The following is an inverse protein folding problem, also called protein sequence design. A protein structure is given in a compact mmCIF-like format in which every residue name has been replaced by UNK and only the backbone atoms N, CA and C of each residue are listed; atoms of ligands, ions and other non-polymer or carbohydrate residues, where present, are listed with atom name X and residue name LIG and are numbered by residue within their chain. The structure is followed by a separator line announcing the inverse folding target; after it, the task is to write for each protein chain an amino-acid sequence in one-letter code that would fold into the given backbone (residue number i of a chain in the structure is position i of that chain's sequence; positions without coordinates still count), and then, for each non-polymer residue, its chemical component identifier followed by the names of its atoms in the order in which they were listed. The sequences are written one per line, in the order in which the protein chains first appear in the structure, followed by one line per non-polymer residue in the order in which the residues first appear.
data_IF_047819777643
#
_entry.id   IF_047819777643
#
_cell.length_a   1.000
_cell.length_b   1.000
_cell.length_c   1.000
_cell.angle_alpha   90.00
_cell.angle_beta   90.00
_cell.angle_gamma   90.00
#
_symmetry.space_group_name_H-M   'P 1'
#
loop_
_entity.id
_entity.type
_entity.pdbx_description
1 polymer ?
#
# COMPACT_ATOMS: atom_id res chain seq x y z
N UNK A 1 62.77 -6.24 36.65
CA UNK A 1 62.56 -6.35 38.10
C UNK A 1 61.62 -7.87 38.04
N UNK A 2 61.72 -8.58 38.77
CA UNK A 2 60.90 -9.62 38.98
C UNK A 2 59.61 -9.63 40.25
N UNK A 3 58.87 -10.00 40.33
CA UNK A 3 57.81 -10.97 41.08
C UNK A 3 56.59 -10.78 40.86
N UNK A 4 56.09 -12.12 40.51
CA UNK A 4 55.68 -13.17 41.29
C UNK A 4 54.68 -13.17 42.03
N UNK A 5 53.88 -14.25 41.44
CA UNK A 5 52.51 -15.17 41.66
C UNK A 5 52.11 -14.78 43.14
N UNK A 6 50.96 -14.83 43.29
CA UNK A 6 49.92 -15.76 44.41
C UNK A 6 48.26 -16.45 43.66
N UNK A 7 48.19 -17.47 43.72
CA UNK A 7 46.67 -18.24 43.97
C UNK A 7 46.44 -18.18 45.48
N UNK A 8 45.13 -17.76 46.11
CA UNK A 8 44.90 -19.05 46.89
C UNK A 8 43.80 -20.31 46.23
N UNK A 9 43.62 -20.84 46.34
CA UNK A 9 42.65 -22.23 47.33
C UNK A 9 41.78 -22.47 47.24
N UNK A 10 40.67 -23.33 46.59
CA UNK A 10 39.83 -24.08 46.91
C UNK A 10 39.92 -24.47 48.16
N UNK A 11 38.24 -24.23 48.80
CA UNK A 11 37.23 -25.15 49.81
C UNK A 11 36.48 -25.93 49.51
N UNK A 12 36.40 -26.84 49.77
CA UNK A 12 35.12 -27.69 49.95
C UNK A 12 34.48 -27.42 50.93
N UNK A 13 33.38 -27.29 50.17
CA UNK A 13 31.58 -27.43 51.54
C UNK A 13 31.44 -28.50 51.22
N UNK A 14 31.13 -29.59 52.27
CA UNK A 14 30.79 -30.99 52.34
C UNK A 14 28.81 -30.73 52.23
N UNK A 15 28.16 -31.71 51.23
CA UNK A 15 27.08 -32.15 51.44
C UNK A 15 26.31 -32.98 52.55
N UNK A 16 25.52 -32.12 53.36
CA UNK A 16 24.73 -32.57 54.52
C UNK A 16 23.04 -32.90 53.70
N UNK A 17 22.71 -34.35 53.56
CA UNK A 17 22.04 -35.10 52.73
C UNK A 17 20.85 -35.18 54.04
N UNK A 18 19.72 -34.57 54.46
CA UNK A 18 18.56 -35.27 54.94
C UNK A 18 17.47 -35.43 54.14
N UNK A 19 16.35 -36.95 54.59
CA UNK A 19 15.75 -37.06 53.44
C UNK A 19 14.41 -36.46 53.91
N UNK A 20 13.37 -36.21 52.71
CA UNK A 20 11.88 -35.59 53.22
C UNK A 20 11.23 -36.88 52.72
N UNK A 21 10.55 -36.99 53.53
CA UNK A 21 9.48 -38.07 53.56
C UNK A 21 7.98 -37.49 52.48
N UNK A 22 7.81 -38.71 51.58
CA UNK A 22 7.07 -38.26 50.77
C UNK A 22 5.47 -38.70 50.98
N UNK A 23 4.79 -37.29 51.24
CA UNK A 23 3.16 -37.86 51.13
C UNK A 23 2.66 -37.56 49.99
N UNK A 24 2.50 -38.79 49.06
CA UNK A 24 1.28 -39.12 48.07
C UNK A 24 -0.09 -38.95 48.27
N UNK A 25 -0.65 -37.67 47.77
CA UNK A 25 -1.91 -37.03 48.02
C UNK A 25 -1.95 -37.55 46.40
N UNK A 26 -2.96 -38.87 46.11
CA UNK A 26 -3.24 -38.80 44.39
C UNK A 26 -4.71 -38.15 44.32
N UNK A 27 -4.63 -37.49 43.96
CA UNK A 27 -5.73 -36.23 43.19
C UNK A 27 -6.06 -36.70 41.71
N UNK A 28 -6.76 -38.07 41.25
CA UNK A 28 -7.07 -37.99 40.12
C UNK A 28 -8.01 -37.46 39.42
N UNK A 29 -6.90 -35.93 38.65
CA UNK A 29 -7.55 -35.99 37.87
C UNK A 29 -8.30 -36.58 36.54
N UNK A 30 -9.06 -36.88 36.47
CA UNK A 30 -9.84 -37.42 35.34
C UNK A 30 -9.64 -36.45 34.15
N UNK A 31 -8.39 -37.13 33.02
CA UNK A 31 -8.59 -36.62 31.73
C UNK A 31 -9.43 -36.74 30.73
N UNK A 32 -10.73 -35.56 30.62
CA UNK A 32 -12.16 -35.63 29.54
C UNK A 32 -11.25 -35.81 28.31
N UNK A 33 -11.90 -37.00 27.23
CA UNK A 33 -10.99 -36.50 25.78
C UNK A 33 -11.40 -35.28 25.82
N UNK A 34 -10.32 -34.57 24.67
CA UNK A 34 -9.94 -33.29 24.35
C UNK A 34 -11.27 -33.52 23.47
N UNK A 35 -13.13 -32.89 23.24
CA UNK A 35 -13.60 -32.78 22.16
C UNK A 35 -12.81 -32.14 21.07
N UNK A 36 -12.49 -33.11 19.52
CA UNK A 36 -12.19 -32.21 18.31
C UNK A 36 -13.20 -31.10 18.39
N UNK A 37 -12.24 -29.84 18.59
CA UNK A 37 -12.92 -28.91 18.21
C UNK A 37 -13.33 -28.82 16.33
N UNK A 38 -14.67 -29.15 16.00
CA UNK A 38 -14.79 -28.95 14.57
C UNK A 38 -14.43 -27.76 13.94
N UNK A 39 -13.60 -28.01 12.80
CA UNK A 39 -13.37 -26.53 11.80
C UNK A 39 -14.16 -25.43 12.40
N UNK A 40 -13.96 -24.31 12.74
CA UNK A 40 -15.27 -23.41 12.03
C UNK A 40 -15.41 -24.02 10.83
N UNK A 41 -17.27 -23.51 11.00
CA UNK A 41 -17.23 -23.99 9.74
C UNK A 41 -17.30 -22.78 8.32
N UNK A 42 -16.45 -23.10 7.54
CA UNK A 42 -16.03 -22.10 6.63
C UNK A 42 -17.13 -21.39 6.23
N UNK A 43 -17.24 -19.96 6.71
CA UNK A 43 -18.94 -19.42 6.25
C UNK A 43 -18.42 -19.36 4.74
N UNK A 44 -19.44 -19.76 3.83
CA UNK A 44 -19.51 -20.14 3.18
C UNK A 44 -19.39 -18.89 1.98
N UNK A 45 -17.83 -18.69 1.68
CA UNK A 45 -17.70 -17.90 0.75
C UNK A 45 -18.05 -17.76 -0.51
N UNK A 46 -19.01 -16.46 -0.51
CA UNK A 46 -20.19 -16.02 -1.50
C UNK A 46 -19.65 -16.26 -2.36
N UNK A 47 -19.95 -16.63 -3.36
CA UNK A 47 -19.64 -17.32 -4.94
C UNK A 47 -18.79 -16.78 -5.58
N UNK A 48 -17.43 -16.70 -5.58
CA UNK A 48 -16.75 -15.65 -6.38
C UNK A 48 -17.61 -15.48 -7.70
N UNK A 49 -17.85 -16.55 -8.44
CA UNK A 49 -18.36 -16.98 -9.70
C UNK A 49 -19.22 -16.10 -10.24
N UNK A 50 -20.45 -15.40 -9.50
CA UNK A 50 -21.19 -14.69 -9.81
C UNK A 50 -21.43 -13.25 -10.61
N UNK A 51 -19.91 -13.08 -9.71
CA UNK A 51 -19.54 -11.34 -10.46
C UNK A 51 -18.78 -11.34 -10.75
N UNK A 52 -18.03 -12.40 -11.90
CA UNK A 52 -17.24 -12.16 -12.54
C UNK A 52 -18.00 -11.94 -13.93
N UNK A 53 -18.58 -11.42 -14.12
CA UNK A 53 -19.01 -11.22 -15.69
C UNK A 53 -18.64 -9.19 -15.35
N UNK A 54 -17.86 -9.04 -16.68
CA UNK A 54 -16.98 -7.87 -16.56
C UNK A 54 -17.75 -6.87 -17.39
N UNK A 55 -19.29 -6.38 -16.77
CA UNK A 55 -19.62 -5.53 -16.81
C UNK A 55 -19.51 -4.56 -16.15
N UNK A 56 -17.74 -3.27 -17.07
CA UNK A 56 -17.89 -2.22 -15.99
C UNK A 56 -19.07 -1.69 -15.25
N UNK A 57 -19.11 -1.48 -14.24
CA UNK A 57 -20.29 -0.54 -13.38
C UNK A 57 -20.56 0.41 -13.89
N UNK A 58 -21.56 1.28 -13.69
CA UNK A 58 -21.87 3.04 -13.95
C UNK A 58 -20.55 3.74 -13.27
N UNK A 59 -20.17 4.47 -14.23
CA UNK A 59 -19.62 5.65 -14.05
C UNK A 59 -19.83 6.09 -12.37
N UNK A 60 -18.62 6.12 -11.91
CA UNK A 60 -18.91 7.02 -10.19
C UNK A 60 -18.40 8.66 -10.28
N UNK A 61 -17.78 9.11 -11.39
CA UNK A 61 -17.07 10.17 -11.44
C UNK A 61 -17.56 10.72 -13.09
N UNK A 62 -18.77 10.83 -13.48
CA UNK A 62 -19.14 11.04 -14.75
C UNK A 62 -18.76 12.76 -15.53
N UNK A 63 -18.56 13.58 -14.93
CA UNK A 63 -17.98 14.54 -14.86
C UNK A 63 -15.95 14.57 -15.47
N UNK A 64 -16.07 13.46 -14.83
CA UNK A 64 -14.07 13.27 -14.60
C UNK A 64 -13.52 11.83 -15.42
N UNK A 65 -14.45 11.58 -16.38
CA UNK A 65 -13.99 10.42 -17.03
C UNK A 65 -13.08 10.68 -18.07
N UNK A 66 -12.22 10.01 -18.67
CA UNK A 66 -11.09 10.32 -19.92
C UNK A 66 -11.64 9.23 -20.88
N UNK A 67 -12.13 9.36 -21.92
CA UNK A 67 -12.35 7.84 -23.04
C UNK A 67 -11.30 6.94 -22.94
N UNK A 68 -10.30 7.53 -23.16
CA UNK A 68 -8.93 6.51 -23.19
C UNK A 68 -8.89 5.78 -22.31
N UNK A 69 -8.96 6.16 -20.84
CA UNK A 69 -8.66 5.41 -19.58
C UNK A 69 -9.93 4.43 -19.17
N UNK A 70 -11.26 4.75 -19.67
CA UNK A 70 -12.77 3.66 -19.44
C UNK A 70 -13.13 4.58 -18.16
N UNK A 71 -14.21 4.03 -17.61
CA UNK A 71 -15.38 4.51 -16.47
C UNK A 71 -14.85 4.47 -15.13
N UNK A 72 -14.19 3.76 -14.97
CA UNK A 72 -13.49 3.83 -13.69
C UNK A 72 -11.62 4.47 -13.37
N UNK A 73 -11.93 5.17 -14.61
CA UNK A 73 -10.78 6.53 -13.85
C UNK A 73 -11.19 7.32 -14.12
N UNK A 74 -11.06 8.31 -12.19
CA UNK A 74 -11.61 9.18 -12.82
C UNK A 74 -10.50 10.41 -12.62
N UNK A 75 -10.56 11.43 -13.38
CA UNK A 75 -9.25 12.06 -13.78
C UNK A 75 -9.88 14.12 -13.27
N UNK A 76 -9.46 14.85 -12.63
CA UNK A 76 -10.06 16.03 -11.56
C UNK A 76 -8.86 16.74 -12.01
N UNK A 77 -9.54 17.99 -12.37
CA UNK A 77 -8.86 19.44 -12.60
C UNK A 77 -9.43 20.21 -11.67
N UNK A 78 -8.47 21.32 -11.45
CA UNK A 78 -8.87 22.26 -10.48
C UNK A 78 -9.51 23.77 -11.02
N UNK A 79 -10.25 23.05 -12.34
CA UNK A 79 -11.51 24.27 -13.02
C UNK A 79 -12.93 23.65 -12.36
N UNK A 80 -12.97 22.36 -12.19
CA UNK A 80 -14.16 21.82 -11.42
C UNK A 80 -14.46 22.26 -10.42
N UNK A 81 -15.82 22.09 -9.57
CA UNK A 81 -16.10 22.57 -8.61
C UNK A 81 -15.83 21.64 -7.71
N UNK A 82 -15.68 21.62 -6.12
CA UNK A 82 -14.95 21.54 -5.39
C UNK A 82 -16.51 20.36 -4.78
N UNK A 83 -17.43 20.69 -4.76
CA UNK A 83 -18.42 20.11 -4.04
C UNK A 83 -19.01 18.90 -5.09
N UNK A 84 -18.50 18.97 -6.51
CA UNK A 84 -18.61 17.85 -8.01
C UNK A 84 -17.59 17.00 -7.42
N UNK A 85 -16.47 17.50 -7.40
CA UNK A 85 -15.14 16.29 -6.69
C UNK A 85 -15.73 15.34 -5.82
N UNK A 86 -15.87 16.34 -4.66
CA UNK A 86 -16.29 15.57 -3.20
C UNK A 86 -17.39 14.33 -3.29
N UNK A 87 -18.34 15.13 -4.33
CA UNK A 87 -19.18 14.05 -4.57
C UNK A 87 -18.83 12.78 -5.30
N UNK A 88 -18.40 12.66 -6.30
CA UNK A 88 -17.61 11.80 -6.98
C UNK A 88 -16.44 10.94 -5.92
N UNK A 89 -15.68 11.59 -5.12
CA UNK A 89 -15.04 10.70 -4.25
C UNK A 89 -15.96 10.16 -3.37
N UNK A 90 -16.82 10.87 -2.42
CA UNK A 90 -17.49 10.14 -1.65
C UNK A 90 -18.47 8.96 -1.92
N UNK A 91 -18.84 8.79 -3.48
CA UNK A 91 -19.81 8.04 -4.12
C UNK A 91 -18.62 6.75 -4.39
N UNK A 92 -17.38 6.75 -4.86
CA UNK A 92 -16.67 5.88 -4.79
C UNK A 92 -16.03 5.40 -3.49
N UNK A 93 -16.11 5.83 -2.38
CA UNK A 93 -15.60 5.67 -0.97
C UNK A 93 -16.96 4.77 -0.78
N UNK A 94 -17.70 5.35 -1.03
CA UNK A 94 -19.03 4.50 -0.25
C UNK A 94 -18.91 3.25 -1.00
N UNK A 95 -18.61 3.11 -2.20
CA UNK A 95 -19.19 1.53 -2.74
C UNK A 95 -17.46 0.73 -2.20
N UNK A 96 -16.42 1.66 -1.74
CA UNK A 96 -15.10 0.63 -1.90
C UNK A 96 -14.31 0.83 -0.35
N UNK A 97 -14.90 1.46 0.88
CA UNK A 97 -14.76 1.34 2.58
C UNK A 97 -15.35 0.52 3.00
N UNK A 98 -16.64 -0.06 2.92
CA UNK A 98 -16.67 -1.50 3.52
C UNK A 98 -16.59 -2.66 3.46
N UNK A 99 -16.73 -3.19 4.44
CA UNK A 99 -15.61 -4.69 4.48
C UNK A 99 -16.64 -5.77 3.22
N UNK A 100 -17.43 -5.31 2.73
CA UNK A 100 -18.29 -6.31 1.92
C UNK A 100 -17.57 -6.40 0.60
N UNK A 101 -16.57 -5.03 0.41
CA UNK A 101 -15.89 -4.46 -0.75
C UNK A 101 -14.59 -5.21 -0.20
N UNK A 102 -13.89 -5.93 0.17
CA UNK A 102 -12.70 -6.35 0.58
C UNK A 102 -12.28 -7.61 -0.57
N UNK A 103 -13.43 -8.33 -1.45
CA UNK A 103 -12.93 -8.87 -2.45
C UNK A 103 -14.12 -9.11 -3.23
N UNK A 104 -14.27 -7.81 -3.77
CA UNK A 104 -15.22 -7.37 -5.00
C UNK A 104 -14.24 -7.52 -5.86
N UNK A 105 -14.93 -7.09 -7.59
CA UNK A 105 -14.72 -6.97 -8.49
C UNK A 105 -14.34 -5.69 -9.31
N UNK A 106 -14.53 -4.57 -8.24
CA UNK A 106 -14.79 -3.00 -8.57
C UNK A 106 -13.64 -2.85 -8.14
N UNK A 107 -12.86 -1.20 -8.78
CA UNK A 107 -11.49 -1.02 -9.32
C UNK A 107 -11.46 0.47 -9.66
N UNK A 108 -10.64 0.85 -9.02
CA UNK A 108 -10.71 2.69 -9.32
C UNK A 108 -9.77 3.31 -9.28
N UNK A 109 -9.01 4.21 -10.35
CA UNK A 109 -8.02 5.26 -10.04
C UNK A 109 -8.75 6.47 -10.23
N UNK A 110 -7.80 7.52 -9.33
CA UNK A 110 -8.30 8.71 -9.07
C UNK A 110 -6.98 9.50 -9.17
N UNK A 111 -6.94 10.18 -9.67
CA UNK A 111 -6.18 11.13 -10.44
C UNK A 111 -6.63 12.62 -10.50
N UNK A 112 -5.86 13.56 -10.23
CA UNK A 112 -5.89 14.83 -10.37
C UNK A 112 -4.77 15.42 -11.56
N UNK A 113 -4.96 16.24 -12.32
CA UNK A 113 -4.47 17.43 -12.82
C UNK A 113 -3.36 17.99 -12.41
N UNK A 114 -2.21 18.59 -12.43
CA UNK A 114 -1.93 19.68 -12.26
C UNK A 114 -2.43 20.88 -11.90
N UNK A 115 -2.38 21.23 -10.39
CA UNK A 115 -3.57 22.13 -10.15
C UNK A 115 -3.41 21.99 -8.16
N UNK A 116 -4.42 22.52 -7.90
CA UNK A 116 -4.68 23.30 -6.06
C UNK A 116 -6.21 22.62 -6.30
N UNK A 117 -6.39 21.76 -5.14
CA UNK A 117 -7.54 21.37 -5.09
C UNK A 117 -7.88 21.71 -3.18
N UNK A 118 -9.41 21.71 -2.93
CA UNK A 118 -9.07 22.46 -2.01
C UNK A 118 -8.54 23.49 -1.01
N UNK A 119 -9.03 24.11 0.07
CA UNK A 119 -8.32 25.31 1.32
C UNK A 119 -8.49 25.27 2.01
N UNK A 120 -7.99 26.19 2.80
CA UNK A 120 -7.52 26.19 4.76
C UNK A 120 -9.28 26.25 5.07
N UNK A 121 -10.34 27.16 3.98
CA UNK A 121 -11.74 27.21 4.39
C UNK A 121 -12.56 26.24 3.86
N UNK A 122 -12.63 25.77 3.66
CA UNK A 122 -12.93 24.18 2.67
C UNK A 122 -11.90 23.60 1.96
N UNK A 123 -11.31 22.69 3.19
CA UNK A 123 -10.68 21.34 2.64
C UNK A 123 -11.74 20.15 1.71
N UNK A 124 -10.58 19.47 0.97
CA UNK A 124 -10.73 18.31 0.39
C UNK A 124 -10.54 17.48 1.16
N UNK A 125 -11.50 16.66 1.47
CA UNK A 125 -10.85 15.09 2.77
C UNK A 125 -11.87 14.22 2.23
N UNK A 126 -11.72 12.97 1.91
CA UNK A 126 -11.94 11.51 1.47
C UNK A 126 -11.60 10.36 1.87
N UNK A 127 -12.54 9.91 1.81
CA UNK A 127 -11.63 8.34 2.32
C UNK A 127 -10.89 7.17 1.10
N UNK A 128 -10.16 6.49 1.04
CA UNK A 128 -10.10 5.42 0.12
C UNK A 128 -10.00 4.44 0.24
N UNK A 129 -10.46 3.45 -0.21
CA UNK A 129 -11.13 2.06 0.23
C UNK A 129 -10.20 1.23 -0.95
N UNK A 130 -10.99 -0.11 -0.78
CA UNK A 130 -10.22 -1.31 -1.31
C UNK A 130 -10.03 -1.30 -2.94
N UNK A 131 -9.19 -1.66 -3.29
CA UNK A 131 -8.50 -1.51 -4.90
C UNK A 131 -9.08 -0.19 -5.37
N UNK A 132 -8.47 1.05 -4.49
CA UNK A 132 -8.69 2.38 -5.05
C UNK A 132 -7.04 3.12 -5.10
N UNK A 133 -6.62 3.24 -6.41
CA UNK A 133 -5.46 4.28 -6.10
C UNK A 133 -5.64 5.77 -6.11
N UNK A 134 -5.20 6.62 -5.68
CA UNK A 134 -5.19 7.62 -5.79
C UNK A 134 -3.49 8.57 -6.41
N UNK A 135 -3.65 9.36 -7.36
CA UNK A 135 -2.58 9.80 -7.76
C UNK A 135 -2.73 11.89 -8.45
N UNK A 136 -1.10 12.04 -8.00
CA UNK A 136 -1.31 13.42 -9.11
C UNK A 136 -0.65 12.90 -10.23
N UNK A 137 -1.11 14.04 -11.40
CA UNK A 137 -0.40 13.86 -12.71
C UNK A 137 -0.03 14.86 -12.89
N UNK A 138 1.20 15.73 -11.86
CA UNK A 138 1.65 16.54 -12.04
C UNK A 138 3.41 15.59 -12.46
N UNK A 139 4.14 16.59 -13.08
CA UNK A 139 5.75 15.66 -13.16
C UNK A 139 6.50 15.44 -11.93
N UNK A 140 6.47 16.58 -10.67
CA UNK A 140 6.81 16.83 -9.77
C UNK A 140 5.69 16.65 -8.83
N UNK A 141 6.04 15.83 -7.37
CA UNK A 141 4.72 15.87 -6.42
C UNK A 141 4.54 17.04 -6.38
N UNK A 142 4.84 18.41 -5.98
CA UNK A 142 4.44 19.63 -5.77
C UNK A 142 3.15 20.50 -6.55
N UNK A 143 3.61 19.52 -8.03
CA UNK A 143 2.35 20.11 -9.10
C UNK A 143 1.33 19.87 -8.89
N UNK A 144 0.33 18.43 -8.13
CA UNK A 144 -0.50 18.94 -7.56
C UNK A 144 -0.66 18.83 -5.93
N UNK A 145 -1.61 19.88 -5.71
CA UNK A 145 -1.77 20.21 -4.01
C UNK A 145 -3.21 19.70 -3.60
N UNK A 146 -2.92 18.99 -2.92
CA UNK A 146 -4.37 18.78 -1.65
C UNK A 146 -4.37 19.13 -0.84
N UNK A 147 -5.17 20.63 -0.20
CA UNK A 147 -5.33 20.88 1.03
C UNK A 147 -6.84 20.55 1.90
N UNK A 148 -6.02 19.21 2.39
CA UNK A 148 -7.13 18.16 3.28
C UNK A 148 -6.35 17.25 3.48
N UNK A 149 -6.93 15.93 3.62
CA UNK A 149 -6.53 14.21 3.92
C UNK A 149 -6.86 13.59 2.95
N UNK A 150 -6.32 12.70 2.44
CA UNK A 150 -6.77 11.35 1.90
C UNK A 150 -6.79 10.18 2.63
N UNK A 151 -7.67 9.74 3.14
CA UNK A 151 -7.33 8.90 4.77
C UNK A 151 -7.98 7.90 4.48
N UNK A 152 -7.41 7.04 5.25
CA UNK A 152 -7.69 5.64 5.21
C UNK A 152 -8.13 5.32 6.65
N UNK A 153 -9.06 5.13 7.18
CA UNK A 153 -9.55 4.99 8.75
C UNK A 153 -9.85 3.48 9.04
N UNK A 154 -9.42 2.85 10.42
CA UNK A 154 -10.10 1.03 10.79
C UNK A 154 -11.63 1.25 10.97
N UNK A 155 -11.93 0.75 9.84
CA UNK A 155 -14.00 1.19 9.84
C UNK A 155 -13.97 -0.77 10.20
N UNK A 156 -12.89 -1.55 10.43
CA UNK A 156 -12.79 -2.87 10.27
C UNK A 156 -13.70 -3.06 11.82
N UNK A 157 -14.39 -2.27 12.83
CA UNK A 157 -14.47 -3.09 14.15
C UNK A 157 -16.05 -4.19 14.26
N UNK A 158 -15.23 -5.32 15.25
CA UNK A 158 -16.79 -5.96 15.74
C UNK A 158 -17.49 -5.08 16.48
N UNK A 159 -19.07 -5.91 15.86
CA UNK A 159 -20.08 -4.56 16.43
C UNK A 159 -20.09 -4.95 17.77
N UNK A 160 -20.36 -3.73 18.15
CA UNK A 160 -20.57 -4.15 19.94
C UNK A 160 -19.42 -4.00 20.73
N UNK A 161 -18.13 -3.88 20.17
CA UNK A 161 -17.09 -3.93 20.49
C UNK A 161 -16.26 -2.64 20.50
N UNK A 162 -14.39 -2.50 21.04
CA UNK A 162 -13.63 -1.23 20.68
C UNK A 162 -12.73 -2.18 20.27
N UNK A 163 -13.06 -3.16 19.57
CA UNK A 163 -12.04 -4.06 18.94
C UNK A 163 -12.31 -4.07 17.17
N UNK A 164 -11.20 -3.12 17.09
CA UNK A 164 -11.05 -2.40 15.23
C UNK A 164 -9.47 -3.12 15.30
N UNK A 165 -9.58 -3.61 13.76
CA UNK A 165 -8.36 -4.72 13.21
C UNK A 165 -8.04 -3.67 11.56
N UNK A 166 -7.21 -3.12 11.96
CA UNK A 166 -6.48 -2.82 10.38
C UNK A 166 -5.90 -3.61 9.25
N UNK A 167 -5.78 -5.20 9.64
CA UNK A 167 -5.02 -5.77 9.40
C UNK A 167 -5.61 -6.50 7.98
N UNK A 168 -6.99 -6.44 8.12
CA UNK A 168 -8.17 -6.11 6.41
C UNK A 168 -8.09 -5.30 5.76
N UNK A 169 -7.44 -3.76 5.80
CA UNK A 169 -7.25 -2.80 5.25
C UNK A 169 -6.02 -2.85 4.78
N UNK A 170 -6.51 -3.65 3.27
CA UNK A 170 -5.34 -3.63 2.14
C UNK A 170 -5.53 -2.65 0.75
N UNK A 171 -4.85 -3.16 -0.42
CA UNK A 171 -5.03 -2.65 -1.86
C UNK A 171 -5.75 -1.22 -2.09
N UNK A 172 -4.79 -0.52 -1.54
CA UNK A 172 -4.92 1.21 -1.61
C UNK A 172 -3.89 1.94 -1.85
N UNK A 173 -3.44 2.86 -2.77
CA UNK A 173 -2.70 3.91 -2.50
C UNK A 173 -3.05 5.16 -2.68
N UNK A 174 -1.39 5.97 -2.42
CA UNK A 174 -1.48 7.17 -2.82
C UNK A 174 0.03 7.70 -3.33
N UNK A 175 -0.17 7.93 -4.54
CA UNK A 175 1.52 8.68 -5.31
C UNK A 175 1.29 9.81 -5.49
N UNK A 176 2.40 10.54 -5.55
CA UNK A 176 2.86 11.55 -6.99
C UNK A 176 1.90 13.15 -6.66
N UNK A 177 1.69 13.71 -5.42
CA UNK A 177 0.84 14.57 -4.58
C UNK A 177 1.65 15.09 -3.53
N UNK A 178 1.08 16.44 -3.86
CA UNK A 178 1.35 17.58 -2.17
C UNK A 178 0.10 17.31 -1.66
N UNK A 179 0.03 16.63 -0.05
CA UNK A 179 -0.45 16.69 0.74
C UNK A 179 -0.57 18.28 1.88
N UNK A 180 -1.21 18.73 1.99
CA UNK A 180 -1.19 19.70 3.11
C UNK A 180 -2.56 19.67 4.42
N UNK A 181 -1.88 18.71 4.96
CA UNK A 181 -2.91 18.47 6.24
C UNK A 181 -2.93 19.26 7.34
N UNK A 182 -1.83 19.63 7.53
CA UNK A 182 -1.75 21.02 8.66
C UNK A 182 -1.92 22.12 8.78
N UNK A 183 -3.40 22.00 8.42
CA UNK A 183 -4.38 23.78 7.86
C UNK A 183 -3.88 24.29 8.92
N UNK A 184 -4.65 25.71 9.42
CA UNK A 184 -4.55 26.95 10.16
C UNK A 184 -5.48 26.37 10.92
N UNK A 185 -5.60 26.34 12.37
CA UNK A 185 -6.21 25.98 13.65
C UNK A 185 -7.56 26.52 13.93
N UNK A 186 -7.57 27.92 13.16
CA UNK A 186 -8.73 28.33 12.73
C UNK A 186 -10.08 27.81 12.01
N UNK A 187 -9.81 26.85 11.42
CA UNK A 187 -10.51 25.69 10.21
C UNK A 187 -11.75 25.23 11.59
N UNK A 188 -12.40 24.79 11.36
CA UNK A 188 -13.23 23.52 12.59
C UNK A 188 -12.77 22.23 11.92
N UNK A 189 -12.50 21.40 12.82
CA UNK A 189 -12.08 20.22 12.65
C UNK A 189 -13.13 19.91 11.75
N UNK A 190 -12.43 19.23 10.28
CA UNK A 190 -13.19 18.77 9.32
C UNK A 190 -13.21 17.83 9.56
N UNK A 191 -14.49 16.79 9.65
CA UNK A 191 -14.18 15.01 9.59
C UNK A 191 -14.74 14.67 8.41
N UNK A 192 -13.97 13.78 8.01
CA UNK A 192 -14.33 13.05 6.09
C UNK A 192 -15.41 12.72 6.88
N UNK A 193 -16.55 12.77 5.64
CA UNK A 193 -17.90 12.00 5.59
C UNK A 193 -17.81 10.30 5.94
N UNK A 194 -17.83 10.32 7.15
CA UNK A 194 -18.05 8.62 7.69
C UNK A 194 -19.01 7.87 7.30
N UNK A 195 -18.13 7.08 6.29
CA UNK A 195 -18.75 6.38 5.57
C UNK A 195 -19.07 4.40 6.82
N UNK A 196 -18.79 4.68 7.69
CA UNK A 196 -18.31 4.03 8.66
C UNK A 196 -18.89 4.45 10.44
N UNK A 197 -19.35 4.31 10.87
CA UNK A 197 -19.65 4.99 12.54
C UNK A 197 -18.49 5.18 13.12
N UNK A 198 -17.36 4.60 13.03
CA UNK A 198 -15.94 4.32 13.77
C UNK A 198 -14.92 5.06 13.81
N UNK A 199 -15.03 6.07 12.53
CA UNK A 199 -13.79 7.35 12.28
C UNK A 199 -14.21 8.49 12.55
N UNK A 200 -15.55 8.68 13.29
CA UNK A 200 -16.65 9.82 14.22
C UNK A 200 -15.20 10.32 15.19
N UNK A 201 -14.51 11.26 15.24
CA UNK A 201 -13.90 11.99 16.11
C UNK A 201 -12.34 12.23 16.00
N UNK A 202 -11.86 11.56 15.11
CA UNK A 202 -10.42 11.83 15.08
C UNK A 202 -10.24 12.55 14.01
N UNK A 203 -8.95 13.08 14.80
CA UNK A 203 -8.23 14.57 14.82
C UNK A 203 -7.50 14.84 13.65
N UNK A 204 -7.78 16.21 12.87
CA UNK A 204 -7.79 16.86 11.64
C UNK A 204 -7.05 17.48 11.23
N UNK A 205 -5.53 17.23 12.00
CA UNK A 205 -3.83 17.61 11.45
C UNK A 205 -3.21 16.66 11.14
N UNK A 206 -3.78 15.58 10.99
CA UNK A 206 -2.85 14.56 10.37
C UNK A 206 -3.40 13.52 9.30
N UNK A 207 -2.70 13.26 8.42
CA UNK A 207 -3.02 12.16 7.47
C UNK A 207 -3.37 10.90 7.78
N UNK A 208 -4.26 10.13 8.25
CA UNK A 208 -4.86 8.95 8.78
C UNK A 208 -4.73 7.91 7.38
N UNK A 209 -4.31 7.25 7.60
CA UNK A 209 -3.14 5.68 6.77
C UNK A 209 -3.17 4.75 7.54
N UNK A 210 -4.65 4.43 8.34
CA UNK A 210 -4.77 2.70 9.38
C UNK A 210 -5.07 1.61 8.05
N UNK A 211 -4.21 1.49 7.68
CA UNK A 211 -3.85 0.29 6.67
C UNK A 211 -2.47 -0.76 7.08
N UNK A 212 -2.92 -1.75 5.81
CA UNK A 212 -2.15 -3.33 6.12
C UNK A 212 -1.26 -2.95 4.84
N UNK A 213 -0.76 -4.07 4.67
CA UNK A 213 -0.18 -4.64 3.34
C UNK A 213 -1.34 -4.32 1.85
N UNK A 214 0.05 -3.88 0.77
CA UNK A 214 -0.16 -3.53 -0.41
C UNK A 214 -0.73 -2.35 -0.23
N UNK A 215 -0.91 -1.05 0.89
CA UNK A 215 -0.74 0.00 0.88
C UNK A 215 0.02 1.52 1.00
N UNK A 216 0.99 1.38 -0.11
CA UNK A 216 1.68 1.88 -0.44
C UNK A 216 1.18 3.53 -0.20
N UNK A 217 2.15 4.66 -0.21
CA UNK A 217 2.35 5.87 0.03
C UNK A 217 3.90 5.77 -0.62
N UNK A 218 3.82 6.78 -1.82
CA UNK A 218 5.50 6.56 -2.77
C UNK A 218 4.96 8.03 -3.38
N UNK A 219 6.37 8.86 -3.37
CA UNK A 219 6.40 9.71 -4.01
C UNK A 219 5.59 11.21 -3.69
N UNK A 220 5.41 11.12 -2.30
CA UNK A 220 4.40 12.37 -2.07
C UNK A 220 5.09 13.06 -1.16
N UNK A 221 4.69 14.00 -0.72
CA UNK A 221 4.61 15.61 0.47
C UNK A 221 3.77 15.85 1.11
N UNK A 222 3.96 15.23 2.22
CA UNK A 222 2.94 15.39 3.30
C UNK A 222 3.41 16.20 4.27
N UNK A 223 2.56 17.73 4.20
CA UNK A 223 2.84 18.64 5.26
C UNK A 223 2.04 18.60 6.29
N UNK A 224 2.35 18.08 7.36
CA UNK A 224 2.16 17.35 8.49
C UNK A 224 2.02 15.67 9.20
N UNK A 225 1.95 15.18 10.02
CA UNK A 225 1.89 13.72 10.68
C UNK A 225 1.21 13.01 9.08
N UNK A 226 1.93 11.28 9.77
CA UNK A 226 0.98 10.22 9.25
C UNK A 226 0.69 9.52 10.25
N UNK A 227 -0.57 9.00 10.50
CA UNK A 227 -0.94 8.24 11.75
C UNK A 227 -1.17 6.51 10.94
N UNK A 228 -0.70 5.30 11.59
CA UNK A 228 -0.29 4.35 10.78
C UNK A 228 -1.45 3.43 11.62
N UNK A 229 -1.84 3.77 12.52
CA UNK A 229 -3.06 3.34 13.52
C UNK A 229 -4.30 4.54 13.86
N UNK A 230 -5.22 3.98 13.51
CA UNK A 230 -6.39 4.81 13.80
C UNK A 230 -6.83 4.74 15.12
N UNK A 231 -6.31 5.71 16.14
CA UNK A 231 -6.90 5.50 17.61
C UNK A 231 -7.58 6.13 17.95
N UNK A 232 -8.09 7.23 17.41
CA UNK A 232 -9.49 7.71 17.43
C UNK A 232 -10.63 6.66 17.79
N UNK A 233 -10.96 5.57 17.17
CA UNK A 233 -12.34 4.56 18.05
C UNK A 233 -11.62 3.68 18.62
N UNK A 234 -10.64 3.24 18.72
CA UNK A 234 -9.99 2.13 19.43
C UNK A 234 -8.91 2.05 19.71
N UNK A 235 -7.58 1.20 20.75
CA UNK A 235 -7.05 0.74 20.52
C UNK A 235 -6.96 -0.27 19.45
N UNK A 236 -5.58 -0.45 18.20
CA UNK A 236 -5.99 -1.40 17.59
C UNK A 236 -4.33 -1.42 16.88
N UNK A 237 -4.48 -2.89 15.96
CA UNK A 237 -3.74 -3.28 15.19
C UNK A 237 -4.02 -3.59 13.81
N UNK A 238 -2.32 -2.61 13.24
CA UNK A 238 -2.16 -2.85 11.46
C UNK A 238 -0.78 -3.52 11.31
N UNK A 239 -0.99 -4.41 10.47
CA UNK A 239 0.24 -4.79 9.95
C UNK A 239 1.25 -4.67 8.74
N UNK A 240 2.03 -4.14 8.22
CA UNK A 240 2.97 -4.04 7.51
C UNK A 240 2.52 -2.74 6.69
N UNK A 241 2.97 -2.09 5.80
CA UNK A 241 3.18 -1.10 4.97
C UNK A 241 4.90 -0.67 4.41
N UNK A 242 4.15 0.88 3.51
CA UNK A 242 5.75 1.29 2.57
C UNK A 242 5.13 2.33 2.32
N UNK A 243 6.63 3.13 2.87
CA UNK A 243 6.75 4.65 2.21
C UNK A 243 7.64 4.96 1.56
N UNK A 244 7.97 5.32 0.45
CA UNK A 244 9.09 5.64 -0.32
C UNK A 244 9.00 7.14 -1.17
N UNK A 245 10.03 7.44 -1.28
CA UNK A 245 10.43 8.57 -2.11
C UNK A 245 9.85 9.74 -1.90
N UNK A 246 9.04 9.79 -0.37
CA UNK A 246 8.23 10.78 0.15
C UNK A 246 8.94 11.77 0.89
N UNK A 247 8.22 12.88 1.45
CA UNK A 247 8.28 13.82 2.16
C UNK A 247 7.66 14.05 3.49
N UNK A 248 7.54 13.92 4.52
CA UNK A 248 6.76 13.73 5.35
C UNK A 248 7.39 15.13 6.67
N UNK A 249 6.59 16.74 6.66
CA UNK A 249 7.51 17.27 7.13
C UNK A 249 7.13 17.00 8.95
N UNK A 250 6.20 16.33 9.28
CA UNK A 250 5.88 15.99 10.81
C UNK A 250 6.15 14.61 10.98
N UNK A 251 6.03 13.68 12.08
CA UNK A 251 6.10 12.22 12.55
C UNK A 251 5.52 11.16 11.91
N UNK A 252 5.95 10.41 11.45
CA UNK A 252 5.47 8.82 10.85
C UNK A 252 4.99 7.99 12.58
N UNK A 253 3.86 8.01 12.84
CA UNK A 253 3.06 7.88 14.04
C UNK A 253 2.68 6.58 13.81
N UNK A 254 3.81 5.59 14.30
CA UNK A 254 2.63 3.72 13.73
C UNK A 254 2.26 3.42 15.26
N UNK A 255 1.91 3.55 16.42
CA UNK A 255 1.26 3.23 17.23
C UNK A 255 1.36 1.80 17.53
N UNK A 256 0.73 0.94 17.19
CA UNK A 256 0.35 -0.23 17.35
C UNK A 256 0.82 -1.02 16.28
N UNK A 257 1.54 -0.32 14.93
CA UNK A 257 1.37 -0.81 13.59
C UNK A 257 2.88 -1.59 13.30
N UNK A 258 2.89 -3.15 13.09
CA UNK A 258 3.50 -4.11 14.21
C UNK A 258 5.04 -4.19 12.88
N UNK A 259 5.16 -3.88 11.54
CA UNK A 259 5.98 -3.86 10.85
C UNK A 259 5.84 -2.93 9.32
N UNK A 260 7.15 -2.18 9.44
CA UNK A 260 6.79 -1.26 8.39
C UNK A 260 8.14 -0.74 7.18
N UNK A 261 8.57 -0.42 6.30
CA UNK A 261 9.46 -0.04 5.73
C UNK A 261 8.87 1.18 5.04
N UNK A 262 10.50 2.01 5.54
CA UNK A 262 10.34 3.30 4.75
C UNK A 262 11.71 3.71 4.09
N UNK A 263 11.46 3.61 2.95
CA UNK A 263 12.84 4.08 1.62
C UNK A 263 12.91 5.10 0.92
N UNK A 264 14.14 5.64 1.31
CA UNK A 264 14.28 6.46 0.40
C UNK A 264 13.46 8.17 0.24
N UNK A 265 13.34 8.65 1.59
CA UNK A 265 12.16 9.60 2.01
C UNK A 265 13.16 10.51 3.15
N UNK A 266 12.43 11.83 3.37
CA UNK A 266 12.86 12.65 4.48
C UNK A 266 11.40 12.60 5.65
N UNK A 267 11.70 13.07 6.58
CA UNK A 267 10.90 12.28 7.80
C UNK A 267 11.30 13.17 8.99
N UNK A 268 10.15 13.94 9.27
CA UNK A 268 10.46 14.77 10.53
C UNK A 268 11.23 14.08 12.16
N UNK A 269 10.06 12.81 12.21
CA UNK A 269 10.66 11.65 12.97
C UNK A 269 9.71 10.46 13.10
N UNK A 270 9.86 9.97 13.76
CA UNK A 270 8.71 9.00 13.78
C UNK A 270 8.85 8.08 15.48
N UNK A 271 7.72 7.91 15.41
CA UNK A 271 7.07 7.41 17.10
C UNK A 271 6.26 6.32 16.59
N UNK A 272 6.25 5.27 17.53
CA UNK A 272 5.89 3.96 17.87
C UNK A 272 6.17 3.29 19.15
N UNK A 273 5.84 3.92 20.16
CA UNK A 273 5.19 2.85 21.40
C UNK A 273 4.25 3.93 22.30
N UNK A 274 3.22 2.90 22.83
CA UNK A 274 3.46 2.11 23.71
C UNK A 274 3.37 0.74 23.87
N UNK A 275 2.83 0.02 22.58
CA UNK A 275 1.98 -1.44 22.29
C UNK A 275 2.99 -2.77 22.04
N UNK A 276 4.47 -2.03 21.79
CA UNK A 276 5.32 -3.62 21.16
C UNK A 276 6.32 -3.28 20.17
N UNK A 277 7.05 -4.51 20.83
CA UNK A 277 8.31 -4.85 20.10
C UNK A 277 7.88 -4.79 18.28
N UNK A 278 7.78 -4.11 17.49
CA UNK A 278 7.96 -4.26 16.04
C UNK A 278 9.03 -3.41 15.30
N UNK A 279 8.99 -4.25 13.84
CA UNK A 279 10.14 -4.58 13.49
C UNK A 279 10.10 -3.19 12.28
N UNK A 280 10.59 -2.36 12.71
CA UNK A 280 10.66 -0.87 11.65
C UNK A 280 11.97 -0.91 10.65
N UNK A 281 11.89 -1.01 9.39
CA UNK A 281 13.36 -0.79 8.61
C UNK A 281 13.02 0.84 7.53
N UNK A 282 14.60 1.39 7.96
CA UNK A 282 14.74 2.67 7.43
C UNK A 282 15.69 2.14 6.29
N UNK A 283 15.47 2.53 4.92
CA UNK A 283 16.99 2.36 3.87
C UNK A 283 17.09 3.42 2.93
N UNK A 284 17.78 4.64 3.56
CA UNK A 284 18.56 5.88 2.77
C UNK A 284 17.49 7.03 3.00
N UNK A 285 16.80 7.02 4.47
CA UNK A 285 16.07 7.90 4.71
C UNK A 285 16.72 8.53 5.89
N UNK A 286 16.27 10.30 5.40
CA UNK A 286 16.52 11.50 6.44
C UNK A 286 16.12 11.51 7.44
N UNK A 287 15.87 11.91 8.50
CA UNK A 287 15.00 11.56 9.85
C UNK A 287 14.73 10.29 10.66
N UNK A 288 15.68 9.35 10.19
CA UNK A 288 15.28 8.20 10.75
C UNK A 288 15.37 7.88 12.44
N UNK A 289 14.83 7.67 12.81
CA UNK A 289 15.18 7.01 14.45
C UNK A 289 16.44 6.46 14.51
N UNK A 290 17.37 6.43 16.02
CA UNK A 290 18.57 5.46 15.51
C UNK A 290 18.14 4.40 15.35
N UNK A 291 19.59 3.16 14.82
CA UNK A 291 19.13 2.06 15.62
C UNK A 291 18.94 1.13 16.54
N UNK A 292 18.15 0.69 16.74
CA UNK A 292 17.57 -0.09 18.11
C UNK A 292 17.19 -1.38 17.57
N UNK A 293 17.91 -2.63 18.58
CA UNK A 293 17.60 -3.64 18.10
C UNK A 293 17.47 -4.15 19.80
N UNK A 294 17.19 -3.79 20.51
CA UNK A 294 16.53 -4.27 21.88
C UNK A 294 15.82 -3.32 22.88
N UNK A 295 14.63 -3.43 23.72
CA UNK A 295 13.70 -2.56 24.17
C UNK A 295 12.86 -3.01 24.08
N UNK A 296 12.25 -2.12 24.93
CA UNK A 296 10.10 -2.36 24.78
C UNK A 296 9.53 -1.23 23.78
N UNK A 297 9.83 -0.04 22.89
CA UNK A 297 9.72 0.38 22.38
C UNK A 297 10.33 -0.22 20.60
N UNK A 298 9.76 0.01 19.60
CA UNK A 298 10.48 -0.31 18.13
C UNK A 298 11.62 -0.99 18.32
N UNK A 299 11.90 -1.92 17.30
CA UNK A 299 13.20 -2.49 16.65
C UNK A 299 13.32 -1.54 15.19
N UNK A 300 14.16 -0.99 15.17
CA UNK A 300 15.09 -0.25 14.62
C UNK A 300 16.15 -0.76 13.24
N UNK A 301 15.83 -1.11 11.75
CA UNK A 301 17.06 -1.54 11.22
C UNK A 301 17.33 0.13 10.28
N UNK A 302 18.39 0.51 10.28
CA UNK A 302 18.48 1.67 9.68
C UNK A 302 19.81 1.56 8.80
N UNK A 303 19.70 1.53 7.89
CA UNK A 303 20.50 1.40 6.47
C UNK A 303 20.64 3.14 6.05
N UNK A 304 22.08 3.62 6.36
CA UNK A 304 22.11 4.75 5.62
C UNK A 304 21.81 5.27 4.01
N UNK A 305 21.64 3.89 3.27
CA UNK A 305 21.93 4.28 1.96
C UNK A 305 21.02 3.25 1.18
N UNK A 306 20.07 2.94 0.30
CA UNK A 306 19.40 1.74 -0.21
C UNK A 306 20.52 1.46 -1.14
N UNK A 307 20.84 -0.02 -1.42
CA UNK A 307 22.11 -0.49 -2.19
C UNK A 307 21.66 0.01 -3.63
N UNK A 308 20.14 -0.82 -4.39
CA UNK A 308 19.97 -0.69 -5.47
C UNK A 308 18.19 0.07 -5.08
N UNK A 309 17.64 0.75 -5.72
CA UNK A 309 16.35 1.26 -6.22
C UNK A 309 16.03 1.23 -7.80
N UNK A 310 14.93 0.85 -7.94
CA UNK A 310 13.85 1.49 -9.13
C UNK A 310 13.06 2.16 -8.62
N UNK A 311 12.04 3.39 -8.51
CA UNK A 311 10.82 3.50 -8.64
C UNK A 311 10.06 3.35 -9.49
N UNK A 312 9.00 3.35 -8.94
CA UNK A 312 7.77 2.71 -10.18
C UNK A 312 7.58 3.48 -11.28
N UNK A 313 7.06 3.34 -12.40
CA UNK A 313 6.82 4.32 -13.47
C UNK A 313 5.28 4.70 -13.30
N UNK A 314 5.44 6.26 -13.66
CA UNK A 314 3.83 7.05 -13.30
C UNK A 314 3.53 7.69 -14.33
N UNK A 315 2.20 7.52 -14.86
CA UNK A 315 1.18 8.41 -15.70
C UNK A 315 2.00 9.88 -14.77
N UNK A 316 1.79 10.63 -16.48
CA UNK A 316 1.69 11.72 -15.90
C UNK A 316 1.52 13.06 -16.95
N UNK A 317 1.07 14.50 -16.52
CA UNK A 317 0.92 15.60 -17.68
C UNK A 317 1.48 16.43 -18.14
N UNK A 318 2.02 16.37 -19.85
CA UNK A 318 3.13 17.40 -19.45
C UNK A 318 2.59 18.71 -20.14
N UNK A 319 3.87 19.96 -19.86
CA UNK A 319 2.75 21.17 -20.07
C UNK A 319 2.35 21.53 -21.11
N UNK A 320 2.24 20.70 -22.27
CA UNK A 320 1.00 20.78 -23.20
C UNK A 320 -0.04 20.03 -22.86
N UNK A 321 -0.54 19.81 -21.84
CA UNK A 321 -1.53 19.10 -21.55
C UNK A 321 -1.53 17.28 -21.77
N UNK A 322 -0.43 16.42 -22.36
CA UNK A 322 -0.30 15.31 -23.15
C UNK A 322 -0.06 14.38 -21.99
N UNK A 323 -0.88 13.21 -21.68
CA UNK A 323 0.02 12.03 -20.87
C UNK A 323 0.86 11.68 -21.50
N UNK A 324 1.78 11.58 -20.42
CA UNK A 324 3.26 10.34 -20.32
C UNK A 324 3.06 9.61 -19.61
N UNK A 325 3.65 8.46 -19.71
CA UNK A 325 4.53 7.77 -18.15
C UNK A 325 6.29 8.68 -18.40
N UNK A 326 6.72 8.50 -17.26
CA UNK A 326 7.81 8.78 -16.88
C UNK A 326 8.61 7.13 -16.35
N UNK A 327 9.72 6.90 -16.74
CA UNK A 327 10.30 5.64 -16.44
C UNK A 327 11.28 5.89 -15.78
N UNK A 328 11.64 6.06 -13.96
CA UNK A 328 12.60 6.13 -13.65
C UNK A 328 13.85 5.48 -14.01
N UNK A 329 15.35 6.27 -13.28
CA UNK A 329 16.49 5.01 -13.27
C UNK A 329 16.76 4.16 -12.15
N UNK A 330 17.32 3.13 -13.04
CA UNK A 330 17.71 2.60 -11.16
C UNK A 330 19.02 3.59 -10.90
N UNK A 331 19.36 3.69 -9.20
CA UNK A 331 19.38 4.19 -8.39
C UNK A 331 20.39 3.54 -7.76
N UNK A 332 21.66 3.38 -6.93
CA UNK A 332 22.62 2.92 -6.35
C UNK A 332 23.34 3.58 -5.31
N UNK A 333 23.27 3.32 -3.94
CA UNK A 333 23.68 3.75 -2.87
C UNK A 333 22.80 5.14 -2.70
N UNK A 334 21.63 5.05 -2.87
CA UNK A 334 20.44 6.09 -2.66
C UNK A 334 19.90 6.56 -1.42
N UNK A 335 19.59 7.69 -1.27
CA UNK A 335 19.08 7.86 0.00
C UNK A 335 18.48 9.59 -0.13
N UNK A 336 17.23 9.74 0.72
CA UNK A 336 16.37 10.96 0.66
C UNK A 336 15.35 10.39 -1.09
N UNK A 337 14.98 11.41 -1.43
CA UNK A 337 13.71 11.62 -2.70
C UNK A 337 14.67 11.80 -3.17
N UNK A 338 14.23 10.67 -4.72
CA UNK A 338 14.49 11.16 -6.12
C UNK A 338 14.82 12.08 -6.87
N UNK A 339 13.61 13.35 -6.55
CA UNK A 339 12.67 14.13 -7.34
C UNK A 339 13.46 15.29 -6.56
N UNK A 340 13.94 15.38 -5.26
CA UNK A 340 14.25 16.17 -4.24
C UNK A 340 14.77 17.59 -5.05
N UNK A 341 15.82 17.18 -6.07
CA UNK A 341 16.33 18.60 -6.45
C UNK A 341 15.53 19.15 -7.92
N UNK A 342 14.29 18.19 -7.80
CA UNK A 342 13.21 19.66 -8.75
C UNK A 342 13.45 18.52 -10.33
N UNK A 343 14.51 17.40 -10.36
CA UNK A 343 14.41 16.47 -11.57
C UNK A 343 14.89 15.46 -11.25
N UNK A 344 14.70 14.31 -11.75
CA UNK A 344 14.51 12.89 -11.82
C UNK A 344 15.15 12.40 -12.61
N UNK A 345 16.46 10.87 -12.64
CA UNK A 345 17.08 10.62 -13.87
C UNK A 345 15.92 9.30 -14.00
N UNK A 346 15.58 9.63 -15.43
CA UNK A 346 14.78 8.54 -15.74
C UNK A 346 14.56 8.63 -17.39
N UNK A 347 13.11 8.54 -18.54
CA UNK A 347 12.55 8.64 -19.52
C UNK A 347 11.52 8.79 -19.29
N UNK A 348 10.63 9.61 -20.42
CA UNK A 348 9.58 10.35 -20.51
C UNK A 348 9.33 9.12 -21.75
N UNK A 349 8.56 8.74 -21.56
CA UNK A 349 7.66 7.78 -22.87
C UNK A 349 6.30 8.44 -22.82
N UNK A 350 5.84 8.83 -24.47
CA UNK A 350 4.47 9.47 -24.66
C UNK A 350 3.54 8.01 -24.51
N UNK A 351 2.08 8.44 -24.27
CA UNK A 351 1.14 7.94 -24.19
C UNK A 351 0.68 7.26 -25.26
N UNK A 352 0.95 7.80 -26.30
CA UNK A 352 0.82 7.14 -27.97
C UNK A 352 1.74 5.88 -27.86
N UNK A 353 2.71 5.83 -27.30
CA UNK A 353 3.70 4.43 -27.16
C UNK A 353 2.96 3.40 -26.43
N UNK A 354 2.03 3.59 -25.77
CA UNK A 354 0.94 2.47 -25.17
C UNK A 354 0.00 2.15 -25.60
N UNK A 355 -0.64 0.43 -25.53
CA UNK A 355 -1.27 -0.14 -25.66
C UNK A 355 -2.55 0.21 -24.23
N UNK A 356 -3.36 0.86 -24.24
CA UNK A 356 -4.66 0.72 -23.31
C UNK A 356 -5.72 -0.33 -23.28
N UNK A 357 -5.63 -1.36 -22.64
CA UNK A 357 -6.11 -2.07 -22.60
C UNK A 357 -7.21 -1.85 -21.32
N UNK A 358 -8.43 -2.53 -21.79
CA UNK A 358 -9.51 -2.64 -20.07
C UNK A 358 -9.60 -4.25 -20.46
N UNK A 359 -10.70 -4.55 -19.24
CA UNK A 359 -10.88 -6.12 -18.87
C UNK A 359 -11.66 -6.62 -20.17
N UNK A 360 -12.14 -6.15 -20.90
CA UNK A 360 -13.08 -6.75 -22.00
C UNK A 360 -11.55 -6.96 -23.10
N UNK A 361 -10.46 -6.07 -23.21
CA UNK A 361 -9.22 -6.63 -24.08
C UNK A 361 -9.67 -7.80 -23.81
N UNK A 362 -9.14 -8.73 -25.83
CA UNK A 362 -8.72 -9.76 -25.55
C UNK A 362 -7.12 -10.11 -25.46
N UNK A 363 -6.63 -11.34 -24.65
CA UNK A 363 -5.17 -11.48 -24.28
C UNK A 363 -4.32 -11.82 -26.04
N UNK A 364 -5.22 -11.79 -27.23
CA UNK A 364 -4.49 -11.83 -28.36
C UNK A 364 -4.39 -10.60 -28.96
N UNK A 365 -5.19 -9.64 -28.55
CA UNK A 365 -4.95 -8.08 -29.06
C UNK A 365 -4.01 -7.82 -28.16
N UNK A 366 -3.81 -7.70 -27.25
CA UNK A 366 -3.03 -7.25 -26.08
C UNK A 366 -1.51 -7.68 -26.54
N UNK A 367 -1.26 -9.19 -26.60
CA UNK A 367 0.17 -9.78 -26.93
C UNK A 367 0.53 -9.09 -28.66
N UNK A 368 -0.50 -8.84 -29.50
CA UNK A 368 -0.28 -7.95 -30.77
C UNK A 368 0.17 -7.20 -30.77
N UNK A 369 -0.23 -5.80 -29.80
CA UNK A 369 0.03 -4.51 -29.51
C UNK A 369 1.62 -4.71 -28.95
N UNK A 370 1.82 -5.26 -28.05
CA UNK A 370 3.05 -5.84 -27.35
C UNK A 370 4.14 -6.26 -28.27
N UNK A 371 4.04 -6.88 -29.16
CA UNK A 371 4.66 -7.95 -30.30
C UNK A 371 4.93 -6.84 -31.65
N UNK A 372 3.96 -5.43 -31.60
CA UNK A 372 4.58 -4.34 -32.18
C UNK A 372 5.24 -3.54 -31.89
N UNK A 373 5.85 -3.76 -30.49
CA UNK A 373 6.58 -2.74 -29.59
C UNK A 373 6.56 -1.67 -29.06
N UNK A 374 4.63 -1.64 -28.27
CA UNK A 374 3.96 -0.57 -27.55
C UNK A 374 3.94 -1.28 -26.58
N UNK A 375 4.24 -0.61 -25.40
CA UNK A 375 3.87 -0.51 -23.99
C UNK A 375 2.50 -1.03 -23.64
N UNK A 376 2.17 -1.33 -22.24
CA UNK A 376 0.94 -1.96 -22.02
C UNK A 376 0.43 -0.48 -20.63
N UNK A 377 -0.66 -0.37 -20.66
CA UNK A 377 -1.17 0.15 -19.55
C UNK A 377 -2.79 -0.55 -19.26
N UNK A 378 -3.01 -1.40 -18.21
CA UNK A 378 -4.16 -2.24 -17.97
C UNK A 378 -5.04 -0.83 -16.86
N UNK A 379 -5.93 -0.75 -17.42
CA UNK A 379 -7.03 0.32 -17.13
C UNK A 379 -7.62 -0.93 -15.34
N UNK A 380 -8.36 -0.01 -14.62
CA UNK A 380 -8.84 -0.68 -13.29
C UNK A 380 -10.02 -1.62 -13.61
N UNK A 381 -9.76 -2.61 -12.91
CA UNK A 381 -10.69 -3.60 -13.66
C UNK A 381 -10.18 -5.05 -13.15
N UNK A 382 -10.59 -6.49 -13.12
CA UNK A 382 -10.47 -7.86 -13.35
C UNK A 382 -10.72 -8.53 -14.82
N UNK A 383 -9.26 -9.17 -14.94
CA UNK A 383 -9.14 -8.80 -15.90
C UNK A 383 -8.92 -10.88 -16.07
N UNK A 384 -10.04 -11.51 -16.86
CA UNK A 384 -10.48 -13.12 -16.74
C UNK A 384 -9.74 -13.59 -18.29
N UNK A 385 -8.45 -13.78 -17.73
CA UNK A 385 -7.18 -14.16 -18.73
C UNK A 385 -7.69 -16.01 -19.45
N UNK A 386 -7.42 -15.86 -20.54
CA UNK A 386 -7.87 -17.42 -21.48
C UNK A 386 -6.22 -18.02 -21.64
N UNK A 387 -5.25 -17.08 -21.81
CA UNK A 387 -4.46 -16.99 -22.06
C UNK A 387 -3.04 -16.54 -21.23
N UNK A 388 -2.01 -16.41 -21.27
CA UNK A 388 -0.85 -15.74 -20.70
C UNK A 388 -0.51 -14.30 -21.53
N UNK A 389 -0.65 -13.13 -20.63
CA UNK A 389 0.03 -11.90 -21.67
C UNK A 389 1.38 -12.33 -21.53
N UNK A 390 2.19 -12.00 -22.71
CA UNK A 390 3.12 -12.70 -23.22
C UNK A 390 4.29 -11.20 -23.35
N UNK A 391 4.93 -10.86 -22.56
CA UNK A 391 5.91 -10.10 -22.37
C UNK A 391 7.43 -10.67 -23.02
N UNK A 392 7.51 -10.02 -23.90
CA UNK A 392 8.83 -10.61 -24.85
C UNK A 392 9.99 -10.06 -25.51
N UNK A 393 9.94 -8.43 -25.52
CA UNK A 393 10.61 -7.40 -25.53
C UNK A 393 10.94 -6.63 -24.78
N UNK A 394 12.52 -6.40 -24.65
CA UNK A 394 13.18 -5.42 -23.82
C UNK A 394 12.13 -4.37 -23.71
N UNK A 395 13.00 -3.61 -22.56
CA UNK A 395 12.16 -2.34 -21.87
C UNK A 395 10.92 -2.07 -21.80
N UNK A 396 10.33 -3.12 -22.00
CA UNK A 396 8.76 -3.22 -21.91
C UNK A 396 8.40 -2.50 -20.79
N UNK A 397 7.16 -1.36 -20.14
CA UNK A 397 6.70 -1.54 -19.47
C UNK A 397 5.14 -2.03 -19.40
N UNK A 398 4.91 -2.18 -18.09
CA UNK A 398 3.46 -3.00 -18.15
C UNK A 398 3.22 -1.97 -16.58
N UNK A 399 1.80 -1.16 -16.81
CA UNK A 399 1.56 -0.45 -15.97
C UNK A 399 0.15 -0.43 -15.09
N UNK A 400 -0.46 -0.94 -14.54
CA UNK A 400 -1.70 -1.52 -13.74
C UNK A 400 -1.87 -0.32 -13.22
N UNK A 401 -3.45 0.20 -13.26
CA UNK A 401 -4.01 1.24 -12.78
C UNK A 401 -5.09 0.60 -12.08
N UNK A 402 -5.20 1.35 -10.71
CA UNK A 402 -6.51 0.65 -9.63
C UNK A 402 -6.40 -0.38 -9.33
N UNK A 403 -5.17 -1.29 -9.26
CA UNK A 403 -4.74 -2.16 -8.97
C UNK A 403 -5.41 -2.99 -9.90
N UNK A 404 -5.42 -3.29 -11.57
CA UNK A 404 -5.80 -4.14 -12.23
C UNK A 404 -5.44 -5.54 -12.00
N UNK A 405 -6.02 -6.28 -11.72
CA UNK A 405 -6.10 -8.04 -11.13
C UNK A 405 -6.36 -8.55 -12.06
N UNK A 406 -4.90 -9.85 -12.36
CA UNK A 406 -4.79 -10.39 -13.56
C UNK A 406 -5.31 -11.59 -13.23
N UNK A 407 -6.48 -12.71 -14.15
CA UNK A 407 -6.87 -13.77 -13.04
C UNK A 407 -7.20 -15.12 -14.23
N UNK A 408 -5.84 -15.69 -13.97
CA UNK A 408 -5.98 -16.89 -15.45
C UNK A 408 -6.99 -18.31 -15.15
N UNK A 409 -8.07 -18.45 -16.05
CA UNK A 409 -8.92 -19.46 -16.51
C UNK A 409 -8.82 -20.82 -16.22
N UNK A 410 -7.34 -20.72 -16.74
CA UNK A 410 -7.19 -22.02 -17.28
C UNK A 410 -5.82 -23.15 -17.05
N UNK A 411 -5.73 -22.53 -15.87
CA UNK A 411 -4.28 -22.88 -14.85
C UNK A 411 -3.38 -22.76 -15.84
N UNK A 412 -3.26 -21.68 -16.88
CA UNK A 412 -1.68 -21.16 -17.34
C UNK A 412 -1.28 -20.01 -15.83
N UNK A 413 0.26 -19.59 -16.19
CA UNK A 413 0.53 -18.27 -15.94
C UNK A 413 -0.39 -17.22 -16.44
N UNK A 414 -0.68 -16.15 -15.62
CA UNK A 414 -1.72 -14.97 -15.77
C UNK A 414 -0.72 -14.31 -16.79
N UNK A 415 0.53 -14.17 -16.54
CA UNK A 415 1.95 -12.93 -17.50
C UNK A 415 2.93 -14.03 -17.51
N UNK A 416 3.15 -13.72 -18.90
CA UNK A 416 5.13 -14.49 -18.88
C UNK A 416 5.79 -13.47 -19.49
N UNK A 417 7.15 -13.01 -18.98
CA UNK A 417 7.84 -11.93 -19.16
C UNK A 417 9.08 -13.15 -19.24
N UNK A 418 9.78 -13.30 -20.57
CA UNK A 418 10.71 -14.10 -21.53
C UNK A 418 12.01 -13.51 -21.07
N UNK A 419 13.07 -14.36 -21.16
CA UNK A 419 14.67 -13.53 -21.20
C UNK A 419 14.86 -12.23 -21.21
N UNK A 420 14.42 -11.19 -20.82
CA UNK A 420 14.71 -10.06 -21.48
C UNK A 420 15.10 -9.04 -20.42
N UNK A 421 16.19 -7.70 -20.55
CA UNK A 421 16.35 -6.92 -20.02
C UNK A 421 15.38 -5.42 -19.60
N UNK A 422 15.64 -5.27 -18.53
CA UNK A 422 14.69 -3.67 -18.40
C UNK A 422 13.40 -3.68 -18.55
N UNK A 423 12.27 -5.02 -18.33
CA UNK A 423 11.35 -5.15 -18.32
C UNK A 423 10.61 -4.84 -16.69
N UNK A 424 9.46 -3.77 -16.79
CA UNK A 424 9.35 -2.84 -15.58
C UNK A 424 7.48 -3.64 -15.43
N UNK A 425 7.03 -4.52 -14.34
CA UNK A 425 6.03 -4.38 -14.07
C UNK A 425 5.49 -4.13 -12.73
N UNK A 426 4.33 -2.37 -13.16
CA UNK A 426 3.56 -1.95 -11.88
C UNK A 426 1.94 -2.03 -11.69
N UNK A 427 1.98 -1.78 -10.33
CA UNK A 427 0.42 -1.36 -10.23
C UNK A 427 -0.61 -2.75 -10.93
N UNK A 428 0.09 -3.68 -10.64
CA UNK A 428 -1.02 -5.09 -10.84
C UNK A 428 -0.98 -6.08 -9.86
N UNK A 429 -1.88 -6.83 -9.89
CA UNK A 429 -2.63 -8.09 -9.09
C UNK A 429 -2.59 -9.27 -9.22
N UNK A 430 -1.56 -10.19 -9.29
CA UNK A 430 -1.77 -11.64 -10.22
C UNK A 430 -2.79 -12.44 -8.84
N UNK A 431 -3.89 -12.69 -9.37
CA UNK A 431 -5.04 -13.83 -8.74
C UNK A 431 -5.17 -14.99 -9.20
N UNK A 432 -5.02 -15.96 -8.33
CA UNK A 432 -5.41 -17.16 -8.62
C UNK A 432 -6.97 -17.43 -9.39
N UNK A 433 -6.94 -18.34 -10.79
CA UNK A 433 -8.07 -18.66 -11.07
C UNK A 433 -8.67 -20.36 -10.28
N UNK A 434 -9.92 -20.65 -10.71
CA UNK A 434 -10.66 -21.47 -10.44
C UNK A 434 -9.69 -23.02 -10.71
N UNK A 435 -8.86 -22.88 -11.61
CA UNK A 435 -8.20 -24.22 -11.81
C UNK A 435 -6.50 -23.55 -11.49
N UNK A 436 -5.85 -25.10 -11.03
CA UNK A 436 -4.53 -24.34 -10.15
C UNK A 436 -3.82 -24.19 -11.88
N UNK A 437 -2.99 -22.62 -11.18
CA UNK A 437 -1.98 -22.70 -12.03
C UNK A 437 -0.67 -22.63 -10.80
N UNK A 438 0.72 -23.50 -11.33
CA UNK A 438 1.72 -23.97 -11.01
C UNK A 438 2.60 -22.32 -10.58
N UNK A 439 2.21 -21.52 -11.28
CA UNK A 439 2.88 -20.29 -11.31
C UNK A 439 1.84 -18.94 -11.68
N UNK A 440 1.67 -17.66 -11.26
CA UNK A 440 0.91 -17.11 -12.08
C UNK A 440 1.94 -15.82 -12.87
N UNK A 441 2.63 -15.74 -12.18
CA UNK A 441 3.96 -14.55 -12.89
C UNK A 441 4.90 -15.10 -13.07
N UNK A 442 5.07 -15.76 -14.13
CA UNK A 442 6.74 -16.58 -14.97
C UNK A 442 7.59 -15.20 -15.41
N UNK A 443 9.15 -15.21 -14.77
CA UNK A 443 10.00 -14.50 -15.20
C UNK A 443 10.98 -15.13 -15.94
N UNK A 444 11.75 -15.08 -16.69
CA UNK A 444 12.69 -16.07 -17.54
C UNK A 444 12.40 -17.12 -17.62
N UNK A 445 13.60 -18.47 -17.67
CA UNK A 445 13.93 -19.77 -18.03
C UNK A 445 13.26 -20.38 -16.80
N UNK A 446 12.57 -21.35 -16.63
CA UNK A 446 12.59 -21.93 -14.79
C UNK A 446 13.76 -22.85 -15.20
N UNK A 447 14.69 -23.09 -14.54
CA UNK A 447 15.49 -23.36 -13.97
C UNK A 447 16.85 -22.54 -14.26
N UNK A 448 16.63 -22.06 -15.09
CA UNK A 448 18.05 -21.06 -15.36
C UNK A 448 18.13 -19.69 -13.93
N UNK A 449 19.09 -20.20 -12.89
CA UNK A 449 19.07 -19.20 -12.57
C UNK A 449 20.56 -18.82 -12.30
#
# INVERSE_FOLDING_TARGET
MRHAFTRPRRRHAVLLAMPLAALAACVGFAIAPAAKASPPAAAAAANPAAQLDGTQGSTLCPGATVAQFGPNVCVFNDTMSQATIQADLDAIATQQVPIASQFDSQRYAIFFQPGTYGSNSDPLVFQVGYYTEVAGLGYLPQDTVVNGAIDVFNNLCTAGTSNCNSDDNFWRSMSNLELNVDLPTTTPDYAPPVIDAYGAGCANSEESWSSSQASPIRRAIINGSVVFQDYCAADDYASGGFIADSKVSGDLDFYGNQQYMVRNSAIGGANGCPNGLWNMVYSGVTGAPSAAFSGQCQQNTVLSTSPVTEEEPFLYTNASGQYNVFVPAVQQNSSGTSWGSGSEAGRSVPLSSFFVANPDTSVAAIDFELALGKNLILTPGVYNLNAPILVSRPDTVVLGQGFATLVPQHGTAAMIVTPNTGVKLSGLIFDAGRVNSPVLLSVGIPGNS
#
